data_IF_033229691659
#
_entry.id   IF_033229691659
#
_cell.length_a   1.000
_cell.length_b   1.000
_cell.length_c   1.000
_cell.angle_alpha   90.00
_cell.angle_beta   90.00
_cell.angle_gamma   90.00
#
_symmetry.space_group_name_H-M   'P 1'
#
loop_
_entity.id
_entity.type
_entity.pdbx_description
1 polymer ?
#
# COMPACT_ATOMS: atom_id res chain seq x y z
N UNK A 1 -5.50 -19.83 -28.82
CA UNK A 1 -5.37 -18.93 -28.48
C UNK A 1 -7.07 -18.44 -27.63
N UNK A 2 -6.88 -19.12 -26.29
CA UNK A 2 -7.84 -19.38 -25.24
C UNK A 2 -7.54 -18.20 -24.11
N UNK A 3 -7.98 -17.22 -24.07
CA UNK A 3 -7.24 -16.51 -23.26
C UNK A 3 -8.78 -17.19 -21.95
N UNK A 4 -7.80 -17.19 -20.89
CA UNK A 4 -8.42 -17.74 -19.97
C UNK A 4 -9.25 -16.71 -19.16
N UNK A 5 -10.28 -17.01 -18.40
CA UNK A 5 -11.08 -16.13 -17.91
C UNK A 5 -10.54 -15.21 -16.68
N UNK A 6 -9.45 -16.20 -16.16
CA UNK A 6 -8.25 -15.74 -14.62
C UNK A 6 -7.91 -14.44 -15.55
N UNK A 7 -7.17 -14.94 -16.49
CA UNK A 7 -6.24 -13.94 -17.63
C UNK A 7 -6.84 -12.44 -17.83
N UNK A 8 -8.09 -12.15 -18.05
CA UNK A 8 -8.78 -11.46 -18.60
C UNK A 8 -9.03 -10.69 -16.93
N UNK A 9 -9.54 -11.44 -15.69
CA UNK A 9 -9.97 -11.00 -15.01
C UNK A 9 -8.85 -9.87 -14.27
N UNK A 10 -7.29 -10.76 -13.89
CA UNK A 10 -6.44 -10.12 -13.39
C UNK A 10 -6.03 -8.79 -14.61
N UNK A 11 -6.09 -9.21 -15.74
CA UNK A 11 -5.92 -7.88 -16.29
C UNK A 11 -6.73 -7.02 -16.12
N UNK A 12 -8.07 -7.52 -16.05
CA UNK A 12 -8.93 -6.07 -15.70
C UNK A 12 -8.93 -5.72 -14.01
N UNK A 13 -7.98 -6.36 -13.16
CA UNK A 13 -7.85 -5.86 -12.09
C UNK A 13 -6.62 -5.60 -11.33
N UNK A 14 -5.54 -5.97 -12.58
CA UNK A 14 -3.92 -5.24 -12.64
C UNK A 14 -4.17 -4.14 -12.95
N UNK A 15 -4.99 -4.36 -14.41
CA UNK A 15 -4.46 -2.90 -15.16
C UNK A 15 -5.48 -1.70 -15.35
N UNK A 16 -6.79 -1.68 -14.51
CA UNK A 16 -7.75 -0.66 -13.85
C UNK A 16 -7.54 -0.43 -12.14
N UNK A 17 -6.90 -1.08 -11.54
CA UNK A 17 -6.29 -0.22 -9.87
C UNK A 17 -5.03 0.75 -10.59
N UNK A 18 -4.33 0.12 -11.16
CA UNK A 18 -2.87 1.05 -10.66
C UNK A 18 -2.74 2.15 -11.68
N UNK A 19 -3.72 2.11 -12.45
CA UNK A 19 -3.52 3.70 -13.42
C UNK A 19 -3.80 4.71 -12.37
N UNK A 20 -4.45 4.36 -10.91
CA UNK A 20 -5.15 5.50 -9.42
C UNK A 20 -3.54 6.16 -8.90
N UNK A 21 -2.52 4.93 -9.03
CA UNK A 21 -1.70 5.09 -8.08
C UNK A 21 -0.10 5.89 -8.09
N UNK A 22 -0.18 6.17 -9.47
CA UNK A 22 0.71 7.19 -10.35
C UNK A 22 0.24 8.51 -9.71
N UNK A 23 -0.87 8.69 -9.67
CA UNK A 23 -1.55 9.75 -9.26
C UNK A 23 -1.25 10.90 -8.48
N UNK A 24 0.06 10.24 -7.58
CA UNK A 24 0.62 11.28 -5.96
C UNK A 24 1.41 12.50 -7.02
N UNK A 25 1.68 12.51 -8.15
CA UNK A 25 2.53 13.21 -8.56
C UNK A 25 1.75 14.49 -8.80
N UNK A 26 0.33 14.33 -9.48
CA UNK A 26 -0.14 15.77 -10.04
C UNK A 26 -0.24 17.13 -8.81
N UNK A 27 0.00 17.02 -7.44
CA UNK A 27 0.06 18.04 -6.95
C UNK A 27 1.38 19.01 -6.25
N UNK A 28 2.41 18.53 -7.09
CA UNK A 28 3.67 19.08 -6.80
C UNK A 28 4.21 20.14 -7.29
N UNK A 29 3.20 20.74 -8.30
CA UNK A 29 3.72 21.78 -9.14
C UNK A 29 2.36 22.80 -8.90
N UNK A 30 2.66 23.80 -7.96
CA UNK A 30 1.66 24.81 -7.78
C UNK A 30 2.46 25.58 -7.00
N UNK A 31 3.12 26.38 -8.24
CA UNK A 31 3.75 27.72 -7.62
C UNK A 31 3.39 29.29 -7.57
N UNK A 32 3.39 30.21 -6.80
CA UNK A 32 2.83 31.18 -6.33
C UNK A 32 1.23 31.81 -6.73
N UNK A 33 0.61 31.74 -5.81
CA UNK A 33 -0.32 32.77 -5.51
C UNK A 33 -0.53 33.78 -4.40
N UNK A 34 -0.15 34.76 -4.40
CA UNK A 34 -0.26 36.20 -3.04
C UNK A 34 -1.89 36.20 -2.84
N UNK A 35 -2.22 36.19 -1.26
CA UNK A 35 -2.65 37.62 -0.80
C UNK A 35 -3.87 37.54 -0.06
N UNK A 36 -3.61 37.99 1.53
CA UNK A 36 -4.64 38.67 1.92
C UNK A 36 -6.33 37.92 2.53
N UNK A 37 -6.30 38.10 3.68
CA UNK A 37 -6.87 38.02 4.50
C UNK A 37 -8.09 36.99 4.27
N UNK A 38 -7.62 35.96 5.29
CA UNK A 38 -8.56 34.90 6.01
C UNK A 38 -7.64 34.28 7.36
N UNK A 39 -8.19 34.05 8.25
CA UNK A 39 -7.22 33.27 9.04
C UNK A 39 -7.04 32.03 8.63
N UNK A 40 -7.09 31.46 7.61
CA UNK A 40 -6.68 30.06 7.00
C UNK A 40 -6.11 30.20 5.92
N UNK A 41 -4.42 30.01 5.81
CA UNK A 41 -3.56 30.10 4.75
C UNK A 41 -4.14 29.10 3.49
N UNK A 42 -3.15 29.54 2.36
CA UNK A 42 -3.34 28.56 1.73
C UNK A 42 -2.39 27.17 1.25
N UNK A 43 -1.47 27.59 2.37
CA UNK A 43 -0.22 27.04 3.04
C UNK A 43 -1.22 25.41 3.96
N UNK A 44 -2.27 26.28 4.67
CA UNK A 44 -3.38 25.02 5.65
C UNK A 44 -4.09 24.65 5.03
N UNK A 45 -4.39 24.81 3.38
CA UNK A 45 -6.03 24.24 2.74
C UNK A 45 -4.62 23.36 1.80
N UNK A 46 -3.82 23.51 1.57
CA UNK A 46 -2.77 22.70 0.89
C UNK A 46 -2.39 21.33 1.85
N UNK A 47 -1.76 21.73 2.83
CA UNK A 47 -1.18 20.96 4.11
C UNK A 47 -2.89 19.92 4.39
N UNK A 48 -4.28 20.08 3.93
CA UNK A 48 -5.25 19.21 4.71
C UNK A 48 -5.43 18.70 3.33
N UNK A 49 -5.32 19.27 2.42
CA UNK A 49 -5.81 18.39 1.20
C UNK A 49 -4.52 17.35 1.02
N UNK A 50 -3.51 17.10 1.00
CA UNK A 50 -2.10 16.31 1.59
C UNK A 50 -2.54 15.15 2.27
N UNK A 51 -3.61 15.44 3.50
CA UNK A 51 -3.42 14.62 4.38
C UNK A 51 -4.72 13.80 4.14
N UNK A 52 -6.14 14.66 3.25
CA UNK A 52 -6.58 13.61 2.63
C UNK A 52 -6.26 12.69 1.17
N UNK A 53 -5.55 12.86 0.69
CA UNK A 53 -4.87 12.38 -0.48
C UNK A 53 -3.77 11.08 -0.20
N UNK A 54 -3.36 11.80 1.25
CA UNK A 54 -2.59 10.06 2.30
C UNK A 54 -3.46 9.45 2.35
N UNK A 55 -4.56 10.01 3.00
CA UNK A 55 -5.77 8.59 3.89
C UNK A 55 -6.34 7.83 2.71
N UNK A 56 -6.99 8.66 1.82
CA UNK A 56 -7.33 7.86 0.12
C UNK A 56 -6.28 6.87 0.00
N UNK A 57 -4.84 7.03 -0.31
CA UNK A 57 -4.48 6.11 -0.47
C UNK A 57 -4.21 4.67 0.16
N UNK A 58 -4.44 4.84 1.16
CA UNK A 58 -4.05 4.25 2.72
C UNK A 58 -5.28 3.44 2.47
N UNK A 59 -6.39 4.08 2.42
CA UNK A 59 -8.14 3.07 2.34
C UNK A 59 -8.11 2.57 0.70
N UNK A 60 -7.49 2.43 -0.55
CA UNK A 60 -7.15 2.07 -1.52
C UNK A 60 -6.61 0.66 -1.52
N UNK A 61 -5.31 0.58 -0.72
CA UNK A 61 -4.75 -0.14 -0.59
C UNK A 61 -5.72 -1.30 0.66
N UNK A 62 -6.03 -1.15 1.58
CA UNK A 62 -7.06 -1.75 2.42
C UNK A 62 -8.22 -2.39 1.82
N UNK A 63 -8.04 -1.40 0.96
CA UNK A 63 -9.78 -1.97 -0.11
C UNK A 63 -9.41 -3.29 -1.21
N UNK A 64 -8.28 -3.16 -1.54
CA UNK A 64 -7.67 -4.18 -2.40
C UNK A 64 -7.42 -5.44 -0.83
N UNK A 65 -6.96 -5.21 0.08
CA UNK A 65 -6.65 -6.41 0.70
C UNK A 65 -7.82 -7.13 1.91
N UNK A 66 -8.95 -6.36 1.64
CA UNK A 66 -10.09 -6.87 1.89
C UNK A 66 -10.99 -7.78 0.49
N UNK A 67 -10.68 -7.05 -0.63
CA UNK A 67 -10.88 -7.72 -1.56
C UNK A 67 -10.31 -9.40 -1.66
N UNK A 68 -9.15 -9.47 -1.55
CA UNK A 68 -8.00 -10.73 -1.53
C UNK A 68 -8.83 -11.83 -0.60
N UNK A 69 -9.02 -11.05 0.74
CA UNK A 69 -9.25 -11.64 1.65
C UNK A 69 -10.75 -12.49 1.57
N UNK A 70 -11.72 -11.51 0.85
CA UNK A 70 -12.90 -12.00 0.59
C UNK A 70 -12.82 -13.13 -0.17
N UNK A 71 -11.99 -12.93 -1.35
CA UNK A 71 -11.82 -14.35 -2.49
C UNK A 71 -11.26 -15.37 -1.82
N UNK A 72 -10.19 -15.62 -1.08
CA UNK A 72 -9.52 -16.38 -0.39
C UNK A 72 -10.82 -17.25 0.70
N UNK A 73 -12.15 -16.67 1.44
CA UNK A 73 -13.03 -17.03 2.19
C UNK A 73 -13.49 -17.63 0.99
N UNK A 74 -13.97 -17.07 -0.27
CA UNK A 74 -14.73 -18.06 -0.86
C UNK A 74 -14.01 -19.23 -1.90
N UNK A 75 -13.37 -19.36 -1.51
CA UNK A 75 -12.57 -20.46 -2.33
C UNK A 75 -12.12 -21.72 -1.06
N UNK A 76 -12.16 -20.81 0.02
CA UNK A 76 -12.23 -21.90 1.12
C UNK A 76 -13.30 -22.59 1.38
N UNK A 77 -14.82 -21.82 1.17
CA UNK A 77 -16.17 -22.24 1.20
C UNK A 77 -16.23 -23.28 0.62
N UNK A 78 -16.05 -23.03 -0.86
CA UNK A 78 -16.02 -24.13 -1.68
C UNK A 78 -15.30 -25.46 -1.51
N UNK A 79 -14.05 -25.25 -1.53
CA UNK A 79 -12.95 -26.53 -0.76
C UNK A 79 -13.48 -27.09 -0.20
N UNK A 80 -14.12 -26.21 1.19
CA UNK A 80 -14.82 -26.83 2.45
C UNK A 80 -16.41 -27.77 2.23
N UNK A 81 -16.62 -27.27 1.16
CA UNK A 81 -18.18 -27.76 0.65
C UNK A 81 -18.03 -28.87 -0.18
N UNK A 82 -16.80 -29.35 -0.88
CA UNK A 82 -16.24 -30.10 -1.73
C UNK A 82 -15.65 -31.09 -0.53
N UNK A 83 -14.57 -30.89 -0.26
CA UNK A 83 -13.97 -31.92 0.93
C UNK A 83 -15.55 -32.33 1.80
N UNK A 84 -16.33 -31.95 2.22
CA UNK A 84 -17.48 -32.86 2.67
C UNK A 84 -18.03 -33.96 1.94
N UNK A 85 -17.97 -33.34 0.58
CA UNK A 85 -18.84 -34.72 -0.16
C UNK A 85 -17.75 -35.42 -0.35
N UNK A 86 -16.82 -34.99 -1.01
CA UNK A 86 -15.49 -35.76 -1.09
C UNK A 86 -15.27 -37.04 -0.05
N UNK A 87 -15.51 -36.66 1.77
CA UNK A 87 -15.38 -37.28 2.58
C UNK A 87 -16.47 -38.26 2.78
N UNK A 88 -17.67 -38.23 2.57
CA UNK A 88 -19.06 -39.23 2.31
C UNK A 88 -18.88 -40.64 1.65
N UNK A 89 -18.04 -40.39 0.27
CA UNK A 89 -17.38 -41.04 -0.52
C UNK A 89 -16.11 -42.17 0.06
N UNK A 90 -15.46 -41.48 0.53
CA UNK A 90 -14.26 -41.73 1.11
C UNK A 90 -14.22 -43.03 2.37
N UNK A 91 -15.64 -42.26 2.84
CA UNK A 91 -15.67 -43.20 4.32
C UNK A 91 -16.44 -44.59 3.65
N UNK A 92 -16.57 -44.71 3.08
CA UNK A 92 -17.43 -45.98 2.18
C UNK A 92 -15.86 -46.95 1.76
N UNK A 93 -15.60 -48.60 2.20
CA UNK A 93 -14.42 -49.06 1.71
C UNK A 93 -14.49 -49.04 0.08
N UNK A 94 -13.70 -49.23 -0.32
CA UNK A 94 -13.33 -49.56 -1.96
C UNK A 94 -13.79 -50.87 -2.97
N UNK A 95 -13.90 -51.76 -1.69
CA UNK A 95 -14.66 -53.36 -2.28
C UNK A 95 -16.01 -52.48 -2.50
N UNK A 96 -17.28 -52.32 -1.76
CA UNK A 96 -18.32 -51.37 -1.56
C UNK A 96 -18.77 -50.32 -2.46
N UNK A 97 -17.43 -49.83 -3.35
CA UNK A 97 -17.94 -48.48 -4.00
C UNK A 97 -18.31 -48.70 -5.75
N UNK A 98 -19.37 -48.02 -5.91
CA UNK A 98 -19.60 -48.28 -7.26
C UNK A 98 -18.27 -47.58 -7.95
N UNK A 99 -18.64 -47.99 -9.76
CA UNK A 99 -17.90 -47.33 -10.39
C UNK A 99 -18.19 -46.01 -10.29
N UNK A 100 -19.15 -45.27 -10.33
CA UNK A 100 -19.75 -44.27 -10.45
C UNK A 100 -19.10 -43.39 -8.96
N UNK A 101 -19.29 -43.86 -7.72
CA UNK A 101 -18.67 -43.22 -6.56
C UNK A 101 -16.94 -43.31 -6.54
N UNK A 102 -16.37 -44.16 -7.35
CA UNK A 102 -15.23 -43.93 -8.23
C UNK A 102 -14.75 -43.06 -8.26
N UNK A 103 -15.22 -42.75 -9.90
CA UNK A 103 -15.20 -41.55 -10.82
C UNK A 103 -15.98 -40.44 -10.10
N UNK A 104 -16.90 -40.12 -9.37
CA UNK A 104 -17.30 -39.09 -8.23
C UNK A 104 -16.46 -38.63 -7.51
N UNK A 105 -15.50 -39.48 -7.13
CA UNK A 105 -14.29 -39.19 -6.09
C UNK A 105 -13.16 -38.48 -6.49
N UNK A 106 -12.53 -39.01 -7.82
CA UNK A 106 -11.87 -38.65 -8.92
C UNK A 106 -12.15 -37.16 -9.24
N UNK A 107 -13.13 -37.24 -9.65
CA UNK A 107 -13.63 -35.78 -10.04
C UNK A 107 -13.88 -34.52 -9.05
N UNK A 108 -14.15 -34.72 -7.70
CA UNK A 108 -14.14 -33.87 -6.66
C UNK A 108 -12.58 -33.96 -6.55
N UNK A 109 -11.48 -34.71 -6.13
CA UNK A 109 -10.51 -34.20 -5.93
C UNK A 109 -9.70 -33.62 -6.72
N UNK A 110 -10.38 -33.72 -8.19
CA UNK A 110 -9.62 -32.77 -9.28
C UNK A 110 -9.87 -31.35 -9.20
N UNK A 111 -11.37 -31.29 -8.62
CA UNK A 111 -11.58 -29.77 -8.52
C UNK A 111 -11.46 -29.27 -6.97
N UNK A 112 -11.14 -30.21 -6.32
CA UNK A 112 -10.59 -29.71 -4.85
C UNK A 112 -8.82 -28.99 -5.45
N UNK A 113 -7.84 -30.11 -6.11
CA UNK A 113 -7.07 -29.41 -6.56
C UNK A 113 -6.48 -27.94 -7.29
N UNK A 114 -7.75 -27.82 -8.15
CA UNK A 114 -7.74 -26.54 -8.79
C UNK A 114 -8.00 -25.54 -8.04
N UNK A 115 -8.97 -25.14 -7.18
CA UNK A 115 -9.27 -24.45 -6.37
C UNK A 115 -8.19 -23.83 -5.43
N UNK A 116 -7.06 -25.14 -4.84
CA UNK A 116 -6.05 -25.08 -3.93
C UNK A 116 -4.98 -24.60 -4.96
N UNK A 117 -4.98 -24.72 -6.34
CA UNK A 117 -4.07 -24.24 -7.26
C UNK A 117 -4.33 -22.40 -7.42
N UNK A 118 -5.46 -22.18 -7.79
CA UNK A 118 -6.38 -20.41 -7.59
C UNK A 118 -6.27 -19.68 -6.51
N UNK A 119 -5.81 -20.67 -5.55
CA UNK A 119 -5.42 -20.10 -4.37
C UNK A 119 -3.90 -19.74 -3.89
N UNK A 120 -3.69 -20.65 -4.56
CA UNK A 120 -1.77 -20.51 -4.57
C UNK A 120 -1.42 -18.85 -5.01
N UNK A 121 -2.16 -19.00 -6.33
CA UNK A 121 -2.07 -17.44 -7.05
C UNK A 121 -2.23 -16.43 -6.59
N UNK A 122 -3.61 -16.86 -5.84
CA UNK A 122 -3.90 -15.81 -4.77
C UNK A 122 -2.93 -15.05 -4.56
N UNK A 123 -2.38 -16.20 -3.29
CA UNK A 123 -1.12 -15.74 -2.56
C UNK A 123 -0.02 -15.14 -3.16
N UNK A 124 0.78 -15.26 -4.24
CA UNK A 124 1.66 -15.24 -4.81
C UNK A 124 0.95 -13.52 -5.29
N UNK A 125 0.21 -13.05 -5.85
CA UNK A 125 -0.29 -11.79 -6.68
C UNK A 125 -0.48 -11.04 -5.21
N UNK A 126 -0.82 -11.26 -4.19
CA UNK A 126 -0.93 -10.64 -2.83
C UNK A 126 0.97 -10.42 -2.43
N UNK A 127 1.26 -11.15 -2.63
CA UNK A 127 2.73 -10.85 -2.12
C UNK A 127 3.37 -9.72 -3.29
N UNK A 128 3.09 -10.20 -4.55
CA UNK A 128 3.44 -9.10 -5.61
C UNK A 128 3.27 -7.93 -5.40
N UNK A 129 2.07 -7.71 -4.99
CA UNK A 129 1.47 -6.18 -4.97
C UNK A 129 2.15 -5.63 -3.36
N UNK A 130 2.68 -6.65 -2.79
CA UNK A 130 3.20 -5.62 -1.19
C UNK A 130 4.36 -5.33 -1.65
N UNK A 131 4.96 -6.05 -2.17
CA UNK A 131 6.62 -5.66 -3.15
C UNK A 131 6.73 -4.78 -3.60
N UNK A 132 5.10 -4.54 -4.70
CA UNK A 132 5.13 -3.00 -5.46
C UNK A 132 5.27 -1.67 -4.75
N UNK A 133 3.97 -1.71 -3.77
CA UNK A 133 3.75 -0.94 -2.54
C UNK A 133 4.85 -0.59 -1.88
N UNK A 134 5.87 -1.47 -1.21
CA UNK A 134 6.61 -1.31 -0.52
C UNK A 134 8.28 -0.35 -1.32
N UNK A 135 8.03 -0.44 -2.53
CA UNK A 135 9.09 -0.02 -3.51
C UNK A 135 8.71 1.70 -4.24
N UNK A 136 7.58 1.51 -4.50
CA UNK A 136 6.87 2.62 -4.52
C UNK A 136 6.86 3.81 -3.50
N UNK A 137 6.64 2.94 -2.35
CA UNK A 137 6.71 3.92 -0.86
C UNK A 137 7.91 4.55 -0.65
N UNK A 138 9.42 3.73 -0.88
CA UNK A 138 11.04 3.65 -0.94
C UNK A 138 11.09 5.00 -1.85
N UNK A 139 10.83 4.96 -3.14
CA UNK A 139 10.93 6.21 -4.18
C UNK A 139 10.69 6.90 -3.89
N UNK A 140 9.11 7.26 -3.23
CA UNK A 140 8.93 8.52 -2.57
C UNK A 140 9.67 8.78 -1.50
N UNK A 141 9.91 8.60 -0.45
CA UNK A 141 10.53 8.84 0.19
C UNK A 141 12.02 9.45 -0.06
N UNK A 142 12.56 8.43 -0.57
CA UNK A 142 14.17 8.69 -1.53
C UNK A 142 13.61 10.43 -2.28
N UNK A 143 13.08 10.30 -3.42
CA UNK A 143 12.51 11.69 -3.59
C UNK A 143 12.53 13.03 -2.64
N UNK A 144 11.58 12.74 -1.89
CA UNK A 144 11.63 13.99 -0.32
C UNK A 144 12.81 13.88 0.20
N UNK A 145 13.31 12.82 0.32
CA UNK A 145 15.06 13.12 1.04
C UNK A 145 16.06 13.64 0.42
N UNK A 146 15.42 13.60 -0.71
CA UNK A 146 16.55 14.47 -2.02
C UNK A 146 16.40 15.80 -2.17
N UNK A 147 15.06 15.76 -2.38
CA UNK A 147 14.33 17.22 -2.40
C UNK A 147 14.91 18.05 -0.90
N UNK A 148 14.62 17.70 0.41
CA UNK A 148 14.82 18.35 1.42
C UNK A 148 16.34 18.54 1.31
N UNK A 149 17.21 17.93 1.04
CA UNK A 149 18.88 17.81 1.18
C UNK A 149 19.48 18.85 0.26
N UNK A 150 18.49 19.41 -1.01
CA UNK A 150 18.87 20.17 -2.08
C UNK A 150 18.50 21.25 -1.62
N UNK A 151 17.16 21.49 -0.75
CA UNK A 151 16.46 23.12 -0.19
C UNK A 151 17.47 23.54 1.01
N UNK A 152 17.57 22.78 1.73
CA UNK A 152 18.99 22.61 2.72
C UNK A 152 20.03 23.24 2.33
N UNK A 153 20.96 22.61 1.42
CA UNK A 153 22.09 23.32 0.67
C UNK A 153 21.76 24.14 0.47
N UNK A 154 21.02 24.26 -0.50
CA UNK A 154 20.46 25.87 -1.30
C UNK A 154 20.29 26.89 -0.18
N UNK A 155 19.58 26.75 0.96
CA UNK A 155 19.50 27.51 2.20
C UNK A 155 20.67 27.85 3.02
N UNK A 156 21.58 27.28 3.03
CA UNK A 156 22.71 27.11 3.78
C UNK A 156 23.92 28.26 2.50
N UNK A 157 23.96 27.94 1.79
CA UNK A 157 24.52 28.76 0.43
C UNK A 157 23.57 30.34 0.61
N UNK A 158 22.82 30.61 0.75
CA UNK A 158 22.12 31.95 0.75
C UNK A 158 22.84 32.51 2.38
N UNK A 159 22.52 31.67 3.31
CA UNK A 159 23.21 32.14 4.35
C UNK A 159 24.86 32.35 4.82
N UNK A 160 25.59 31.70 4.28
CA UNK A 160 26.84 32.00 3.59
C UNK A 160 27.53 33.09 3.06
N UNK A 161 26.70 33.98 2.00
CA UNK A 161 26.22 35.05 1.52
C UNK A 161 26.50 36.05 2.28
N UNK A 162 25.34 36.07 3.67
CA UNK A 162 25.15 36.71 4.43
C UNK A 162 25.98 37.10 5.33
N UNK A 163 26.46 36.64 5.61
CA UNK A 163 27.97 36.23 6.20
C UNK A 163 29.41 36.68 6.05
N UNK A 164 29.42 36.56 4.79
CA UNK A 164 31.05 37.53 4.16
C UNK A 164 30.64 38.72 4.09
N UNK A 165 29.72 39.33 4.61
CA UNK A 165 29.09 41.12 4.19
C UNK A 165 28.60 41.84 5.30
N UNK A 166 29.52 41.50 6.56
CA UNK A 166 29.34 42.27 8.00
C UNK A 166 30.49 41.87 8.39
N UNK A 167 31.54 42.92 8.40
CA UNK A 167 32.61 43.34 9.49
C UNK A 167 32.44 44.27 10.31
N UNK A 168 32.07 44.26 11.89
CA UNK A 168 32.28 45.79 12.81
C UNK A 168 31.43 44.94 14.24
N UNK A 169 31.67 44.47 15.05
CA UNK A 169 31.42 44.99 16.57
C UNK A 169 30.14 45.33 16.98
N UNK A 170 29.15 44.65 17.95
CA UNK A 170 29.85 45.24 19.36
C UNK A 170 29.00 43.75 20.42
N UNK A 171 29.44 43.75 21.70
CA UNK A 171 29.28 42.98 22.68
C UNK A 171 27.84 43.20 23.06
N UNK A 172 26.83 41.84 23.90
CA UNK A 172 27.17 41.15 25.07
C UNK A 172 26.55 40.14 25.32
N UNK A 173 26.43 38.86 26.30
CA UNK A 173 25.43 37.72 26.26
C UNK A 173 23.91 37.71 27.25
N UNK A 174 22.86 37.32 26.37
CA UNK A 174 21.96 37.08 27.39
C UNK A 174 21.26 35.43 26.49
N UNK A 175 21.57 34.65 27.82
CA UNK A 175 20.62 33.68 27.60
C UNK A 175 19.25 33.24 27.81
N UNK A 176 18.65 32.39 26.84
CA UNK A 176 17.76 31.85 27.25
C UNK A 176 17.00 30.59 26.61
N UNK A 177 17.05 29.74 27.41
CA UNK A 177 16.47 28.35 26.88
C UNK A 177 15.20 28.14 25.84
N UNK A 178 14.59 27.59 25.50
CA UNK A 178 13.55 26.42 25.42
C UNK A 178 13.35 26.51 23.76
N UNK A 179 13.01 25.39 22.99
CA UNK A 179 12.77 24.10 23.35
C UNK A 179 12.93 23.05 22.51
N UNK A 180 13.58 22.06 22.41
CA UNK A 180 13.61 21.04 21.55
C UNK A 180 12.75 19.75 21.57
N UNK A 181 11.35 20.12 21.37
CA UNK A 181 10.40 19.39 21.35
C UNK A 181 9.58 19.29 20.53
N UNK A 182 9.56 18.64 19.11
CA UNK A 182 8.61 18.54 18.46
C UNK A 182 8.95 17.46 16.80
N UNK A 183 9.74 16.25 17.70
CA UNK A 183 9.91 15.37 16.50
C UNK A 183 9.92 13.98 17.37
N UNK A 184 8.69 13.59 18.40
CA UNK A 184 8.53 12.92 19.03
C UNK A 184 7.74 11.72 18.96
N UNK A 185 6.34 12.09 17.96
CA UNK A 185 5.37 11.26 17.72
C UNK A 185 4.84 10.80 16.62
N UNK A 186 5.99 10.25 16.07
CA UNK A 186 5.11 9.35 14.75
C UNK A 186 5.92 7.89 14.23
N UNK A 187 6.50 7.40 15.10
CA UNK A 187 6.88 5.81 14.73
C UNK A 187 6.23 5.22 16.20
N UNK A 188 4.83 5.42 16.03
CA UNK A 188 3.99 4.30 17.04
C UNK A 188 4.05 2.39 16.04
N UNK A 189 5.31 2.13 16.23
CA UNK A 189 5.20 0.74 15.72
C UNK A 189 5.11 -0.15 17.46
N UNK A 190 4.21 -0.63 17.29
CA UNK A 190 3.64 -1.87 18.23
C UNK A 190 3.36 -2.63 17.36
N UNK A 191 4.47 -3.22 16.50
CA UNK A 191 4.74 -4.91 16.13
C UNK A 191 4.41 -5.47 17.38
N UNK A 192 3.24 -5.86 17.98
CA UNK A 192 3.04 -7.47 18.80
C UNK A 192 2.31 -8.11 17.96
N UNK A 193 2.91 -9.33 17.66
CA UNK A 193 2.47 -10.40 17.42
C UNK A 193 1.53 -11.66 17.98
N UNK A 194 0.17 -11.46 17.54
CA UNK A 194 -0.83 -12.80 17.93
C UNK A 194 -1.48 -12.89 16.69
#
# INVERSE_FOLDING_TARGET
MTYDVGQLYLLFNLILRPIRMCFGLVSLLAEDISMADSSITIDDIEGELFKIERIRDILVRRESELRYMMDDIQLCKEITQLKKELQKLVSVPDQDKSKEDKEREEALLQQIHKLVETRDFLVDDVEFERLREREEDREMADFLQSKISKNLSKKAALRNQMVASKSQQTSSPFVTKTGLTLLKECCGFTCSIM
#
